data_IF_120301721380
#
_entry.id   IF_120301721380
#
_cell.length_a   1.000
_cell.length_b   1.000
_cell.length_c   1.000
_cell.angle_alpha   90.00
_cell.angle_beta   90.00
_cell.angle_gamma   90.00
#
_symmetry.space_group_name_H-M   'P 1'
#
loop_
_entity.id
_entity.type
_entity.pdbx_description
1 polymer ?
#
# COMPACT_ATOMS: atom_id res chain seq x y z
N UNK A 1 1.32 3.09 15.66
CA UNK A 1 2.68 4.22 15.87
C UNK A 1 3.71 3.46 15.73
N UNK A 2 4.89 4.42 15.45
CA UNK A 2 6.16 3.55 14.84
C UNK A 2 7.01 2.89 16.73
N UNK A 3 7.68 2.03 16.74
CA UNK A 3 8.00 1.31 17.60
C UNK A 3 8.48 0.09 17.14
N UNK A 4 9.74 0.14 17.80
CA UNK A 4 10.11 -1.54 17.93
C UNK A 4 9.39 -2.73 18.18
N UNK A 5 9.29 -3.78 17.41
CA UNK A 5 8.37 -4.94 18.00
C UNK A 5 8.39 -5.15 19.33
N UNK A 6 9.52 -5.63 19.56
CA UNK A 6 9.69 -6.09 20.78
C UNK A 6 8.91 -4.97 22.01
N UNK A 7 8.36 -3.85 21.61
CA UNK A 7 7.76 -2.76 22.49
C UNK A 7 6.69 -2.60 21.94
N UNK A 8 6.03 -3.30 20.87
CA UNK A 8 4.97 -3.18 20.16
C UNK A 8 3.44 -3.69 21.28
N UNK A 9 3.33 -2.44 21.55
CA UNK A 9 1.75 -3.49 22.19
C UNK A 9 0.37 -3.75 21.25
N UNK A 10 -0.54 -3.99 21.71
CA UNK A 10 -1.00 -5.42 21.05
C UNK A 10 -2.36 -4.17 20.74
N UNK A 11 -2.22 -3.11 21.16
CA UNK A 11 -3.37 -1.99 20.65
C UNK A 11 -2.49 -0.80 19.58
N UNK A 12 -1.24 -0.85 19.70
CA UNK A 12 -0.37 -0.21 18.76
C UNK A 12 -0.98 -0.91 17.62
N UNK A 13 -0.41 -1.67 17.36
CA UNK A 13 -0.46 -3.04 16.32
C UNK A 13 -2.43 -2.81 15.68
N UNK A 14 -3.21 -3.11 16.66
CA UNK A 14 -4.62 -3.12 15.88
C UNK A 14 -4.77 -1.99 15.45
N UNK A 15 -4.55 -0.69 15.70
CA UNK A 15 -4.76 0.68 15.17
C UNK A 15 -4.44 0.76 14.04
N UNK A 16 -3.28 0.63 14.13
CA UNK A 16 -2.54 0.69 12.91
C UNK A 16 -3.32 -0.70 11.44
N UNK A 17 -3.59 -1.36 12.08
CA UNK A 17 -4.09 -2.54 11.29
C UNK A 17 -5.54 -1.87 10.76
N UNK A 18 -6.31 -1.71 11.87
CA UNK A 18 -7.78 -1.35 11.67
C UNK A 18 -7.97 -0.07 10.52
N UNK A 19 -7.53 0.44 9.90
CA UNK A 19 -7.56 1.75 9.03
C UNK A 19 -7.18 0.82 7.78
N UNK A 20 -6.45 0.19 7.66
CA UNK A 20 -5.68 -0.20 6.20
C UNK A 20 -6.77 -1.56 5.69
N UNK A 21 -6.83 -2.86 6.94
CA UNK A 21 -7.18 -3.90 7.11
C UNK A 21 -8.78 -3.98 6.97
N UNK A 22 -9.21 -3.76 8.14
CA UNK A 22 -10.58 -3.79 8.46
C UNK A 22 -11.35 -2.47 6.86
N UNK A 23 -10.96 -1.46 6.92
CA UNK A 23 -11.09 -0.41 6.23
C UNK A 23 -11.43 -0.49 4.53
N UNK A 24 -10.20 -1.59 4.14
CA UNK A 24 -10.37 -2.46 3.05
C UNK A 24 -11.24 -3.16 2.40
N UNK A 25 -11.27 -4.32 3.60
CA UNK A 25 -12.95 -4.91 4.03
C UNK A 25 -13.98 -4.84 3.77
N UNK A 26 -14.26 -3.72 4.42
CA UNK A 26 -15.45 -2.63 4.55
C UNK A 26 -15.77 -1.83 3.35
N UNK A 27 -14.89 -1.92 2.86
CA UNK A 27 -15.06 -1.06 1.13
C UNK A 27 -15.13 -2.09 0.07
N UNK A 28 -14.49 -3.52 0.29
CA UNK A 28 -15.21 -4.40 -0.65
C UNK A 28 -16.44 -5.06 -0.54
N UNK A 29 -17.19 -4.97 1.03
CA UNK A 29 -18.21 -5.33 0.95
C UNK A 29 -19.55 -4.58 0.57
N UNK A 30 -19.23 -2.71 1.11
CA UNK A 30 -20.09 -1.87 0.69
C UNK A 30 -20.16 -1.66 -1.11
N UNK A 31 -18.82 -2.45 -1.60
CA UNK A 31 -19.04 -2.28 -3.33
C UNK A 31 -19.56 -3.45 -4.03
N UNK A 32 -19.88 -4.21 -2.63
CA UNK A 32 -20.76 -5.84 -3.41
C UNK A 32 -21.62 -6.05 -4.33
N UNK A 33 -21.67 -6.76 -5.52
CA UNK A 33 -22.85 -6.54 -6.53
C UNK A 33 -22.45 -5.08 -7.36
N UNK A 34 -21.55 -3.82 -6.94
CA UNK A 34 -21.99 -3.33 -8.02
C UNK A 34 -20.86 -3.28 -8.89
N UNK A 35 -20.91 -2.62 -10.61
CA UNK A 35 -19.72 -3.30 -11.19
C UNK A 35 -18.71 -2.19 -11.23
N UNK A 36 -17.81 -1.81 -10.40
CA UNK A 36 -16.83 -0.94 -10.44
C UNK A 36 -15.89 -0.90 -11.62
N UNK A 37 -15.55 0.21 -12.17
CA UNK A 37 -14.55 0.22 -12.87
C UNK A 37 -12.97 0.08 -12.65
N UNK A 38 -12.79 0.13 -11.13
CA UNK A 38 -11.45 -0.07 -10.75
C UNK A 38 -11.89 -0.16 -9.10
N UNK A 39 -10.90 -0.74 -8.48
CA UNK A 39 -10.78 -1.25 -7.30
C UNK A 39 -8.87 -0.57 -6.83
N UNK A 40 -8.93 0.63 -6.59
CA UNK A 40 -7.36 0.77 -6.24
C UNK A 40 -6.99 0.79 -4.72
N UNK A 41 -5.84 -0.15 -4.05
CA UNK A 41 -4.91 0.32 -2.71
C UNK A 41 -3.84 0.95 -2.81
N UNK A 42 -3.58 2.24 -1.87
CA UNK A 42 -2.47 2.29 -1.67
C UNK A 42 -1.80 1.74 -0.31
N UNK A 43 -0.67 0.89 -1.09
CA UNK A 43 0.13 -0.04 0.07
C UNK A 43 1.57 0.89 -0.04
N UNK A 44 2.30 0.46 0.59
CA UNK A 44 3.82 0.87 0.93
C UNK A 44 5.20 0.09 0.74
N UNK A 45 5.87 0.39 -0.14
CA UNK A 45 7.49 -0.01 -0.22
C UNK A 45 7.86 -0.44 0.95
N UNK A 46 7.14 -0.16 2.50
CA UNK A 46 7.50 -1.05 3.82
C UNK A 46 7.16 -2.36 4.00
N UNK A 47 5.57 -2.81 2.97
CA UNK A 47 5.21 -4.22 3.02
C UNK A 47 6.17 -5.01 2.36
N UNK A 48 7.21 -4.28 1.15
CA UNK A 48 7.92 -5.33 0.58
C UNK A 48 9.12 -5.28 1.63
N UNK A 49 9.84 -4.38 1.62
CA UNK A 49 11.25 -4.13 1.99
C UNK A 49 11.29 -4.52 3.71
N UNK A 50 10.33 -3.98 4.26
CA UNK A 50 10.27 -3.72 6.23
C UNK A 50 10.59 -2.23 6.18
N UNK A 51 10.70 -1.88 7.09
CA UNK A 51 11.45 -0.54 7.53
C UNK A 51 11.09 -0.55 9.36
N UNK A 52 12.65 -0.27 9.83
CA UNK A 52 12.70 -0.28 11.41
C UNK A 52 11.58 0.24 11.87
N UNK A 53 10.86 -0.44 12.93
CA UNK A 53 10.05 0.03 14.06
C UNK A 53 8.79 0.26 13.20
N UNK A 54 8.43 -0.55 12.02
CA UNK A 54 7.14 -0.40 11.53
C UNK A 54 6.13 -1.46 11.33
N UNK A 55 6.77 -2.60 11.75
CA UNK A 55 6.25 -4.13 11.77
C UNK A 55 4.56 -3.97 11.49
N UNK A 56 3.73 -3.48 12.06
CA UNK A 56 2.04 -3.27 12.32
C UNK A 56 2.13 -2.86 10.69
N UNK A 57 2.66 -1.29 10.41
CA UNK A 57 2.59 -0.91 9.46
C UNK A 57 3.07 -1.38 7.92
N UNK A 58 4.16 -2.11 7.81
CA UNK A 58 4.60 -3.20 7.18
C UNK A 58 3.49 -4.49 6.97
N UNK A 59 3.18 -5.23 7.75
CA UNK A 59 1.88 -6.12 7.83
C UNK A 59 0.61 -5.67 7.45
N UNK A 60 0.43 -3.89 7.55
CA UNK A 60 -0.76 -3.86 7.11
C UNK A 60 -1.17 -3.73 5.73
N UNK A 61 0.54 -3.39 5.35
CA UNK A 61 0.34 -3.01 3.59
C UNK A 61 0.55 -4.21 3.11
N UNK A 62 1.69 -5.25 3.53
CA UNK A 62 1.72 -6.52 2.75
C UNK A 62 0.00 -7.03 2.41
N UNK A 63 -1.02 -6.88 3.81
CA UNK A 63 -1.79 -7.14 3.45
C UNK A 63 -2.86 -6.51 2.34
N UNK A 64 -2.52 -5.66 1.97
CA UNK A 64 -3.48 -5.14 1.16
C UNK A 64 -2.92 -5.31 -0.23
N UNK A 65 -1.56 -5.86 -0.41
CA UNK A 65 -1.11 -6.32 -1.63
C UNK A 65 -1.49 -7.81 -1.70
N UNK A 66 -1.80 -8.89 -1.30
CA UNK A 66 -2.24 -9.66 -1.00
C UNK A 66 -3.81 -9.56 -1.29
N UNK A 67 -4.61 -9.20 -0.50
CA UNK A 67 -6.02 -8.51 -0.63
C UNK A 67 -5.93 -8.22 -2.23
N UNK A 68 -5.37 -7.43 -2.87
CA UNK A 68 -5.51 -7.23 -4.30
C UNK A 68 -5.32 -8.80 -5.20
N UNK A 69 -4.62 -9.30 -4.75
CA UNK A 69 -4.59 -10.96 -5.59
C UNK A 69 -5.66 -11.83 -5.26
N UNK A 70 -6.12 -11.49 -4.08
CA UNK A 70 -7.44 -12.46 -3.64
C UNK A 70 -8.50 -11.62 -4.43
N UNK A 71 -9.10 -10.88 -4.59
CA UNK A 71 -9.99 -9.66 -5.07
C UNK A 71 -10.26 -9.86 -6.58
N UNK A 72 -9.09 -10.37 -7.30
CA UNK A 72 -8.57 -10.79 -8.93
C UNK A 72 -8.86 -11.71 -8.89
N UNK A 73 -8.62 -13.31 -7.66
CA UNK A 73 -9.43 -14.38 -7.98
C UNK A 73 -10.93 -14.82 -8.22
N UNK A 74 -11.85 -13.60 -7.24
CA UNK A 74 -13.14 -13.49 -7.83
C UNK A 74 -13.52 -12.75 -8.53
N UNK A 75 -12.35 -12.77 -9.91
CA UNK A 75 -12.75 -12.13 -10.92
C UNK A 75 -13.20 -10.39 -10.82
N UNK A 76 -13.05 -9.74 -9.45
CA UNK A 76 -13.23 -8.88 -9.50
C UNK A 76 -11.74 -7.42 -9.91
N UNK A 77 -12.38 -6.39 -9.83
CA UNK A 77 -11.28 -5.22 -10.39
C UNK A 77 -10.48 -4.94 -8.71
N UNK A 78 -8.99 -5.06 -9.29
CA UNK A 78 -8.01 -4.49 -7.84
C UNK A 78 -6.78 -4.64 -8.74
N UNK A 79 -6.10 -2.95 -7.90
CA UNK A 79 -4.93 -2.89 -8.30
C UNK A 79 -4.60 -2.73 -6.72
N UNK A 80 -2.99 -2.81 -6.40
CA UNK A 80 -2.43 -2.19 -5.47
C UNK A 80 -1.24 -1.47 -6.02
N UNK A 81 -0.94 0.04 -5.52
CA UNK A 81 0.29 0.85 -5.81
C UNK A 81 1.17 0.96 -4.44
N UNK A 82 2.24 0.41 -4.48
CA UNK A 82 2.86 0.36 -3.25
C UNK A 82 3.91 1.74 -3.59
N UNK A 83 3.56 2.83 -2.50
CA UNK A 83 4.53 3.54 -2.46
C UNK A 83 5.28 3.67 -1.59
N UNK A 84 6.46 4.55 -2.49
CA UNK A 84 7.36 5.21 -1.48
C UNK A 84 7.25 6.44 -0.94
N UNK A 85 8.86 7.46 -0.76
CA UNK A 85 8.16 8.61 -0.09
C UNK A 85 7.60 9.63 -1.20
N UNK A 86 7.00 10.84 -1.40
CA UNK A 86 6.75 11.46 -1.96
C UNK A 86 7.06 12.63 -1.50
N UNK A 87 7.52 13.50 -2.61
CA UNK A 87 8.48 14.63 -1.52
C UNK A 87 7.80 16.11 -1.79
N UNK A 88 7.39 16.42 -2.58
CA UNK A 88 6.32 17.33 -3.09
C UNK A 88 4.73 17.25 -2.35
N UNK A 89 4.12 16.10 -2.06
CA UNK A 89 2.78 15.95 -1.62
C UNK A 89 3.16 15.39 -0.03
N UNK A 90 1.89 15.02 0.85
CA UNK A 90 1.68 14.26 1.67
C UNK A 90 2.49 14.64 3.13
N UNK A 91 2.55 13.73 3.97
CA UNK A 91 3.49 13.88 5.04
C UNK A 91 4.77 14.25 4.84
N UNK A 92 5.46 14.26 4.02
CA UNK A 92 6.81 14.11 3.70
C UNK A 92 6.92 15.82 3.54
N UNK A 93 5.87 16.21 2.41
CA UNK A 93 6.38 17.79 1.95
C UNK A 93 6.05 18.77 3.40
N UNK A 94 5.24 18.07 4.25
CA UNK A 94 4.90 18.84 5.29
C UNK A 94 6.10 18.90 6.29
N UNK A 95 7.03 18.00 6.65
CA UNK A 95 8.09 17.45 7.79
C UNK A 95 9.60 17.79 7.02
N UNK A 96 10.18 19.20 6.92
CA UNK A 96 11.25 19.14 6.68
C UNK A 96 12.22 18.15 7.39
N UNK A 97 12.07 17.96 8.30
CA UNK A 97 13.17 17.03 8.97
C UNK A 97 12.82 15.80 8.81
N UNK A 98 11.58 15.28 7.95
CA UNK A 98 11.45 13.75 7.40
C UNK A 98 12.46 13.93 6.04
N UNK A 99 12.16 14.58 5.66
CA UNK A 99 12.46 15.25 3.92
C UNK A 99 13.91 14.88 4.36
N UNK A 100 14.98 15.83 4.77
CA UNK A 100 16.06 15.88 5.19
C UNK A 100 16.30 14.62 5.45
N UNK A 101 15.75 13.79 6.32
CA UNK A 101 16.42 12.64 6.63
C UNK A 101 16.89 11.53 5.47
N UNK A 102 14.98 11.49 5.15
CA UNK A 102 15.40 10.76 3.71
C UNK A 102 15.92 10.71 2.80
N UNK A 103 16.38 12.09 2.25
CA UNK A 103 17.57 12.97 1.19
C UNK A 103 18.70 12.49 1.90
N UNK A 104 18.78 12.73 2.75
CA UNK A 104 20.13 12.02 3.31
C UNK A 104 20.67 10.44 3.64
N UNK A 105 19.67 9.85 3.59
CA UNK A 105 19.51 8.27 3.39
C UNK A 105 19.69 7.93 2.05
N UNK A 106 20.20 8.93 0.97
CA UNK A 106 20.01 8.54 -0.29
C UNK A 106 18.69 7.60 -1.01
N UNK A 107 17.31 7.86 -0.46
CA UNK A 107 16.51 6.96 -0.74
C UNK A 107 15.84 7.89 -1.97
N UNK A 108 15.56 7.72 -3.15
CA UNK A 108 14.41 8.02 -4.31
C UNK A 108 13.44 8.41 -3.82
N UNK A 109 13.15 10.02 -3.98
CA UNK A 109 11.94 10.16 -3.32
C UNK A 109 10.81 10.19 -4.47
N UNK A 110 9.90 9.99 -4.76
CA UNK A 110 9.12 10.03 -5.86
C UNK A 110 8.74 11.54 -6.15
N UNK A 111 7.96 12.16 -6.87
CA UNK A 111 7.46 13.48 -6.88
C UNK A 111 5.84 13.10 -7.35
N UNK A 112 5.29 14.00 -7.14
CA UNK A 112 3.39 13.83 -6.96
C UNK A 112 3.27 13.38 -8.51
N UNK A 113 3.79 14.05 -9.55
CA UNK A 113 3.60 13.75 -11.10
C UNK A 113 3.80 11.97 -11.46
N UNK A 114 4.99 11.74 -10.77
CA UNK A 114 5.09 10.09 -10.72
C UNK A 114 4.08 9.56 -9.79
N UNK A 115 3.62 10.15 -9.21
CA UNK A 115 2.17 9.35 -8.25
C UNK A 115 1.10 9.05 -9.13
N UNK A 116 0.82 10.40 -9.62
CA UNK A 116 0.41 10.29 -10.53
C UNK A 116 -0.40 9.60 -11.61
N UNK A 117 1.31 9.51 -12.64
CA UNK A 117 1.45 8.45 -13.19
C UNK A 117 1.11 7.13 -13.18
N UNK A 118 1.75 6.74 -11.41
CA UNK A 118 1.43 5.61 -11.19
C UNK A 118 0.00 4.96 -10.82
N UNK A 119 -0.72 5.94 -10.27
CA UNK A 119 -2.03 5.75 -9.88
C UNK A 119 -2.96 5.49 -11.39
N UNK A 120 -2.99 6.10 -12.53
CA UNK A 120 -3.10 5.82 -13.79
C UNK A 120 -2.49 4.54 -14.13
N UNK A 121 -1.43 4.11 -13.90
CA UNK A 121 -1.02 2.55 -14.59
C UNK A 121 -1.83 1.72 -13.68
N UNK A 122 -2.13 1.91 -12.41
CA UNK A 122 -2.94 1.18 -11.60
C UNK A 122 -4.33 1.20 -11.94
N UNK A 123 -4.88 2.10 -11.98
CA UNK A 123 -6.39 2.04 -12.90
C UNK A 123 -6.28 0.85 -13.89
N UNK A 124 -5.40 1.65 -14.85
CA UNK A 124 -5.68 0.40 -16.15
C UNK A 124 -5.41 -1.26 -15.96
N UNK A 125 -4.40 -1.15 -14.75
CA UNK A 125 -4.41 -2.45 -14.71
C UNK A 125 -5.42 -2.95 -13.48
N UNK A 126 -6.59 -2.74 -13.10
CA UNK A 126 -7.67 -3.39 -12.32
C UNK A 126 -8.76 -4.33 -13.09
N UNK A 127 -8.47 -4.43 -14.34
CA UNK A 127 -8.68 -5.74 -14.80
C UNK A 127 -7.75 -6.98 -15.56
N UNK A 128 -6.62 -6.44 -15.59
CA UNK A 128 -5.69 -7.64 -16.25
C UNK A 128 -6.01 -8.65 -15.80
N UNK A 129 -5.60 -9.90 -16.22
CA UNK A 129 -6.27 -11.25 -15.72
C UNK A 129 -4.50 -11.13 -15.12
N UNK A 130 -4.32 -12.23 -13.78
CA UNK A 130 -3.34 -12.22 -13.13
C UNK A 130 -2.13 -12.51 -14.24
N UNK A 131 -1.08 -12.36 -14.34
CA UNK A 131 0.31 -12.87 -14.73
C UNK A 131 0.36 -14.11 -14.68
N UNK A 132 -0.07 -15.52 -15.58
CA UNK A 132 -0.08 -16.61 -15.58
C UNK A 132 1.78 -16.71 -15.19
N UNK A 133 2.20 -17.29 -13.99
CA UNK A 133 3.73 -17.73 -14.00
C UNK A 133 3.24 -18.96 -14.37
N UNK A 134 3.71 -18.97 -15.45
CA UNK A 134 4.29 -20.87 -16.43
C UNK A 134 5.32 -21.27 -15.19
N UNK A 135 4.36 -22.26 -14.89
CA UNK A 135 4.94 -23.53 -14.02
C UNK A 135 5.81 -24.42 -14.86
N UNK A 136 6.49 -23.66 -15.12
CA UNK A 136 7.80 -24.57 -15.93
C UNK A 136 9.06 -24.65 -15.45
N UNK A 137 9.19 -25.65 -14.20
CA UNK A 137 10.13 -26.21 -13.52
C UNK A 137 9.87 -28.13 -13.70
#
# INVERSE_FOLDING_TARGET
>A
KDQIFAKMTYDDWNTCLATKVQGTWNLHHAASGQPLDFFVVFSSIAGICGNHGQANYAAANTLLDSFTRYRRRLGLPSATLALGAVEDCGIVSRDAKLLQSMQAASVRLAREDELLEGLELAIRQCNSPPISVNQGI
#
